data_IF_196326819281
#
_entry.id   IF_196326819281
#
_cell.length_a   1.000
_cell.length_b   1.000
_cell.length_c   1.000
_cell.angle_alpha   90.00
_cell.angle_beta   90.00
_cell.angle_gamma   90.00
#
_symmetry.space_group_name_H-M   'P 1'
#
loop_
_entity.id
_entity.type
_entity.pdbx_description
1 polymer ?
#
# COMPACT_ATOMS: atom_id res chain seq x y z
N UNK A 1 -1.15 -12.60 -3.41
CA UNK A 1 -2.42 -12.76 -3.27
C UNK A 1 -3.37 -11.37 -3.36
N UNK A 2 -4.46 -11.96 -3.74
CA UNK A 2 -5.11 -10.88 -4.28
C UNK A 2 -6.10 -10.25 -3.79
N UNK A 3 -6.52 -9.48 -2.45
CA UNK A 3 -7.60 -8.88 -1.87
C UNK A 3 -7.15 -7.05 -1.55
N UNK A 4 -8.27 -6.60 -2.56
CA UNK A 4 -7.97 -5.24 -2.89
C UNK A 4 -9.87 -4.74 -2.24
N UNK A 5 -10.03 -4.79 -0.87
CA UNK A 5 -11.20 -3.56 -1.05
C UNK A 5 -11.21 -2.49 -1.79
N UNK A 6 -12.21 -1.95 -2.57
CA UNK A 6 -13.61 -1.74 -2.55
C UNK A 6 -13.91 -2.93 -4.03
N UNK A 7 -14.01 -3.46 -4.79
CA UNK A 7 -14.11 -4.44 -5.51
C UNK A 7 -14.18 -5.82 -5.36
N UNK A 8 -15.33 -6.70 -5.69
CA UNK A 8 -14.45 -8.11 -5.25
C UNK A 8 -14.09 -8.97 -6.21
N UNK A 9 -13.50 -8.37 -7.16
CA UNK A 9 -12.40 -9.24 -8.45
C UNK A 9 -11.99 -7.86 -8.77
N UNK A 10 -10.39 -8.34 -9.38
CA UNK A 10 -9.60 -7.47 -9.86
C UNK A 10 -9.61 -7.91 -11.59
N UNK A 11 -10.44 -6.86 -11.94
CA UNK A 11 -10.12 -6.54 -13.51
C UNK A 11 -9.32 -7.10 -14.29
N UNK A 12 -9.46 -7.94 -15.66
CA UNK A 12 -8.53 -8.54 -16.68
C UNK A 12 -6.91 -7.28 -16.70
N UNK A 13 -7.40 -5.76 -16.94
CA UNK A 13 -6.79 -4.91 -17.19
C UNK A 13 -5.75 -4.72 -15.37
N UNK A 14 -5.96 -5.24 -14.32
CA UNK A 14 -5.63 -5.18 -13.37
C UNK A 14 -4.37 -5.78 -12.81
N UNK A 15 -5.04 -6.63 -13.77
CA UNK A 15 -4.15 -8.26 -13.04
C UNK A 15 -3.21 -8.00 -14.33
N UNK A 16 -2.94 -7.56 -15.46
CA UNK A 16 -2.08 -7.68 -16.47
C UNK A 16 -1.12 -6.21 -15.52
N UNK A 17 -1.76 -5.25 -15.38
CA UNK A 17 -0.57 -4.42 -14.85
C UNK A 17 0.16 -4.47 -13.64
N UNK A 18 -0.35 -5.50 -12.55
CA UNK A 18 0.42 -5.76 -11.88
C UNK A 18 0.86 -7.22 -12.30
N UNK A 19 0.93 -7.90 -13.18
CA UNK A 19 2.04 -9.05 -13.38
C UNK A 19 3.44 -8.22 -14.08
N UNK A 20 3.19 -6.77 -14.45
CA UNK A 20 3.80 -5.84 -15.19
C UNK A 20 5.08 -5.42 -14.70
N UNK A 21 4.52 -5.21 -13.67
CA UNK A 21 4.88 -4.22 -12.46
C UNK A 21 5.97 -5.35 -11.47
N UNK A 22 5.04 -6.35 -11.37
CA UNK A 22 5.79 -7.65 -10.76
C UNK A 22 7.23 -8.65 -11.76
N UNK A 23 6.90 -8.31 -12.76
CA UNK A 23 7.98 -8.98 -14.06
C UNK A 23 9.07 -8.10 -13.99
N UNK A 24 9.19 -6.51 -14.02
CA UNK A 24 9.86 -6.05 -14.05
C UNK A 24 10.70 -6.13 -12.56
N UNK A 25 10.16 -5.95 -12.08
CA UNK A 25 10.77 -5.97 -10.42
C UNK A 25 11.46 -7.11 -10.21
N UNK A 26 11.02 -8.54 -10.58
CA UNK A 26 11.99 -9.53 -10.68
C UNK A 26 13.12 -9.43 -11.66
N UNK A 27 13.07 -8.59 -12.82
CA UNK A 27 13.87 -8.07 -13.98
C UNK A 27 14.84 -7.74 -13.45
N UNK A 28 14.83 -6.82 -12.56
CA UNK A 28 15.47 -5.95 -11.89
C UNK A 28 16.68 -6.64 -11.08
N UNK A 29 16.28 -7.64 -9.97
CA UNK A 29 16.86 -8.66 -9.57
C UNK A 29 17.55 -9.39 -10.12
N UNK A 30 18.01 -9.63 -11.19
CA UNK A 30 18.84 -9.93 -12.16
C UNK A 30 19.96 -8.86 -13.07
N UNK A 31 20.46 -9.46 -13.71
CA UNK A 31 21.88 -8.73 -14.41
C UNK A 31 21.27 -7.98 -15.28
N UNK A 32 21.93 -6.62 -16.28
CA UNK A 32 21.41 -6.04 -16.88
C UNK A 32 20.16 -5.52 -17.79
N UNK A 33 19.20 -4.87 -16.49
CA UNK A 33 18.12 -4.80 -16.41
C UNK A 33 17.26 -4.34 -17.47
N UNK A 34 18.09 -2.64 -17.95
CA UNK A 34 17.49 -1.84 -18.79
C UNK A 34 17.44 -2.41 -20.22
N UNK A 35 17.84 -3.40 -20.83
CA UNK A 35 17.92 -3.72 -21.85
C UNK A 35 16.37 -4.93 -22.21
N UNK A 36 16.74 -5.76 -21.11
CA UNK A 36 15.41 -6.81 -20.89
C UNK A 36 14.08 -6.17 -20.47
N UNK A 37 14.16 -5.09 -19.54
CA UNK A 37 13.10 -4.27 -19.41
C UNK A 37 12.81 -3.54 -20.32
N UNK A 38 13.73 -3.01 -22.00
CA UNK A 38 12.66 -2.23 -23.17
C UNK A 38 12.38 -3.70 -24.13
N UNK A 39 12.75 -4.84 -23.67
CA UNK A 39 12.71 -6.09 -24.73
C UNK A 39 10.91 -6.61 -24.07
N UNK A 40 10.98 -6.48 -22.90
CA UNK A 40 9.53 -7.34 -22.22
C UNK A 40 8.41 -5.86 -22.41
N UNK A 41 8.70 -4.66 -22.18
CA UNK A 41 7.76 -3.38 -22.81
C UNK A 41 7.21 -3.59 -24.21
N UNK A 42 8.15 -4.30 -25.04
CA UNK A 42 7.87 -4.82 -26.53
C UNK A 42 7.21 -5.72 -26.59
N UNK A 43 7.17 -6.73 -26.17
CA UNK A 43 5.85 -7.85 -26.09
C UNK A 43 4.98 -7.25 -25.83
N UNK A 44 4.42 -6.98 -24.41
CA UNK A 44 3.58 -6.12 -24.26
C UNK A 44 2.86 -5.40 -24.74
N UNK A 45 3.77 -4.64 -25.81
CA UNK A 45 3.00 -3.81 -26.74
C UNK A 45 2.19 -4.44 -28.00
N UNK A 46 2.80 -5.39 -28.57
CA UNK A 46 2.75 -6.35 -29.14
C UNK A 46 1.14 -7.09 -29.14
N UNK A 47 0.42 -7.37 -28.22
CA UNK A 47 -0.33 -8.04 -27.30
C UNK A 47 -1.47 -6.73 -27.30
N UNK A 48 -1.10 -5.68 -26.67
CA UNK A 48 -1.65 -4.16 -25.78
C UNK A 48 -3.70 -4.35 -26.90
N UNK A 49 -3.36 -4.43 -27.98
CA UNK A 49 -4.59 -3.95 -28.72
C UNK A 49 -5.48 -6.00 -29.24
N UNK A 50 -5.21 -6.60 -28.77
CA UNK A 50 -6.14 -7.56 -28.49
C UNK A 50 -7.28 -7.49 -28.42
N UNK A 51 -8.30 -8.03 -29.16
CA UNK A 51 -9.81 -7.93 -28.58
C UNK A 51 -11.04 -9.01 -28.10
N UNK A 52 -10.07 -10.17 -28.24
CA UNK A 52 -10.44 -11.51 -27.74
C UNK A 52 -9.87 -11.74 -26.01
N UNK A 53 -11.35 -11.92 -25.50
CA UNK A 53 -10.63 -11.35 -24.12
C UNK A 53 -10.49 -13.13 -23.41
N UNK A 54 -10.73 -14.54 -24.64
CA UNK A 54 -10.34 -15.71 -24.01
C UNK A 54 -8.82 -15.77 -24.32
N UNK A 55 -8.53 -15.31 -25.66
CA UNK A 55 -6.83 -15.11 -26.07
C UNK A 55 -6.24 -14.16 -25.00
N UNK A 56 -6.98 -12.93 -24.88
CA UNK A 56 -5.98 -12.50 -23.53
C UNK A 56 -5.79 -13.02 -21.89
N UNK A 57 -6.43 -13.61 -22.03
CA UNK A 57 -6.99 -14.73 -20.53
C UNK A 57 -5.82 -15.79 -20.88
N UNK A 58 -5.56 -16.37 -22.08
CA UNK A 58 -4.79 -17.01 -21.99
C UNK A 58 -3.29 -17.07 -22.27
N UNK A 59 -2.88 -15.96 -22.61
CA UNK A 59 -1.89 -15.02 -22.98
C UNK A 59 -1.22 -14.74 -21.21
N UNK A 60 -1.96 -14.29 -20.55
CA UNK A 60 -1.85 -13.73 -19.54
C UNK A 60 -1.36 -14.77 -18.37
N UNK A 61 -2.53 -16.17 -18.60
CA UNK A 61 -1.98 -17.41 -18.00
C UNK A 61 -1.06 -18.44 -18.72
N UNK A 62 -0.13 -18.58 -19.49
CA UNK A 62 1.02 -18.64 -20.53
C UNK A 62 2.16 -17.17 -19.79
N UNK A 63 2.04 -16.40 -19.91
CA UNK A 63 2.90 -15.68 -19.44
C UNK A 63 3.24 -15.72 -17.89
N UNK A 64 2.64 -16.21 -17.16
CA UNK A 64 2.38 -16.53 -15.44
C UNK A 64 3.20 -18.04 -15.17
N UNK A 65 2.99 -18.33 -16.20
CA UNK A 65 3.60 -20.19 -15.87
C UNK A 65 4.95 -19.50 -16.25
N UNK A 66 5.60 -18.48 -17.48
CA UNK A 66 6.78 -18.90 -17.84
C UNK A 66 8.06 -17.77 -17.22
N UNK A 67 6.76 -17.38 -16.23
CA UNK A 67 6.86 -16.27 -14.96
C UNK A 67 7.63 -16.68 -14.25
N UNK A 68 6.72 -17.37 -13.66
CA UNK A 68 6.98 -18.66 -12.30
C UNK A 68 8.44 -19.47 -12.52
N UNK A 69 8.69 -19.89 -13.75
CA UNK A 69 9.92 -21.05 -13.93
C UNK A 69 11.05 -19.88 -13.67
N UNK A 70 10.72 -18.43 -14.31
CA UNK A 70 11.71 -17.66 -14.56
C UNK A 70 12.03 -17.36 -13.40
N UNK A 71 11.44 -16.90 -12.16
CA UNK A 71 11.92 -15.77 -10.97
C UNK A 71 12.81 -15.89 -10.65
N UNK A 72 13.33 -14.67 -10.01
CA UNK A 72 14.75 -14.84 -9.23
C UNK A 72 14.13 -15.75 -7.91
N UNK A 73 14.73 -16.22 -7.34
CA UNK A 73 15.10 -16.89 -6.04
C UNK A 73 14.90 -16.33 -4.89
N UNK A 74 15.80 -14.79 -4.84
CA UNK A 74 15.66 -13.99 -4.18
C UNK A 74 15.79 -12.32 -4.56
N UNK A 75 14.19 -12.33 -4.67
CA UNK A 75 13.94 -11.08 -5.30
C UNK A 75 14.12 -9.94 -4.87
N UNK A 76 14.61 -8.62 -4.76
CA UNK A 76 14.56 -7.25 -4.47
C UNK A 76 13.48 -7.04 -3.99
N UNK A 77 13.70 -6.83 -2.70
CA UNK A 77 12.45 -6.01 -1.75
C UNK A 77 12.73 -5.15 -1.02
N UNK A 78 12.37 -3.82 -1.09
CA UNK A 78 12.50 -2.72 -0.42
C UNK A 78 12.82 -2.95 0.83
N UNK A 79 13.67 -2.09 1.63
CA UNK A 79 13.83 -2.33 3.38
C UNK A 79 12.65 -2.42 3.71
N UNK A 80 11.54 -1.32 4.26
CA UNK A 80 9.92 -1.07 4.52
C UNK A 80 9.08 -1.76 4.37
N UNK A 81 9.12 -2.33 2.62
CA UNK A 81 8.43 -2.98 1.86
C UNK A 81 7.84 -4.35 2.98
N UNK A 82 6.70 -4.96 2.68
CA UNK A 82 6.19 -6.62 3.31
C UNK A 82 7.53 -7.54 2.84
N UNK A 83 8.40 -7.94 3.53
CA UNK A 83 9.40 -8.99 3.85
C UNK A 83 10.64 -8.69 3.24
N UNK A 84 10.61 -6.95 3.13
CA UNK A 84 11.92 -6.47 3.82
C UNK A 84 12.78 -6.47 4.94
N UNK A 85 14.40 -6.33 4.86
CA UNK A 85 15.02 -6.26 6.01
C UNK A 85 14.87 -5.11 7.27
N UNK A 86 13.39 -4.06 6.92
CA UNK A 86 13.48 -2.82 7.86
C UNK A 86 11.98 -3.02 8.13
N UNK A 87 10.88 -4.08 7.55
CA UNK A 87 9.88 -4.35 7.65
C UNK A 87 9.63 -3.98 8.99
N UNK A 88 8.39 -3.56 9.81
CA UNK A 88 8.03 -3.24 10.68
C UNK A 88 9.09 -3.02 12.27
N UNK A 89 10.21 -2.76 11.27
CA UNK A 89 11.10 -2.19 12.40
C UNK A 89 10.82 -1.67 13.46
N UNK A 90 10.45 -0.24 13.42
CA UNK A 90 9.67 0.94 14.11
C UNK A 90 8.66 0.63 14.83
N UNK A 91 7.60 -0.42 14.91
CA UNK A 91 6.44 -0.67 14.94
C UNK A 91 6.50 -0.48 16.24
N UNK A 92 7.03 -0.94 16.95
CA UNK A 92 7.45 -1.55 18.54
C UNK A 92 7.52 -0.02 19.17
N UNK A 93 8.11 1.54 18.41
CA UNK A 93 7.97 2.77 18.76
C UNK A 93 6.93 3.15 18.61
N UNK A 94 5.53 3.34 17.86
CA UNK A 94 4.26 3.49 17.43
C UNK A 94 3.87 3.07 18.28
N UNK A 95 3.68 3.52 19.92
CA UNK A 95 2.88 3.58 21.01
C UNK A 95 1.61 4.55 20.65
N UNK A 96 0.35 3.49 20.57
CA UNK A 96 -0.90 4.52 20.81
C UNK A 96 -0.82 5.70 21.70
N UNK A 97 -1.32 6.46 21.03
CA UNK A 97 -2.03 8.10 21.89
C UNK A 97 -2.56 7.85 23.18
N UNK A 98 -3.48 6.72 23.08
CA UNK A 98 -4.50 6.74 23.85
C UNK A 98 -3.35 6.40 25.47
N UNK A 99 -1.96 6.13 25.42
CA UNK A 99 -1.63 5.53 26.47
C UNK A 99 -0.85 6.58 27.36
N UNK A 100 -1.10 8.08 26.30
CA UNK A 100 -0.50 9.36 27.12
C UNK A 100 -1.73 9.96 28.34
N UNK A 101 -3.19 9.21 27.78
CA UNK A 101 -3.76 9.38 28.92
C UNK A 101 -3.95 8.89 30.47
N UNK A 102 -3.11 7.46 30.33
CA UNK A 102 -2.77 7.13 31.64
C UNK A 102 -1.43 7.12 32.34
N UNK A 103 -0.92 8.57 31.77
CA UNK A 103 0.21 9.02 32.90
C UNK A 103 -0.12 9.73 33.94
N UNK A 104 0.70 9.55 34.70
CA UNK A 104 0.95 10.33 36.12
C UNK A 104 0.27 11.56 36.18
N UNK A 105 0.15 12.11 37.10
CA UNK A 105 -0.41 13.87 36.88
C UNK A 105 1.06 14.61 37.12
N UNK A 106 1.75 14.16 37.52
CA UNK A 106 3.43 14.94 37.69
C UNK A 106 4.30 14.72 36.67
N UNK A 107 3.78 13.44 35.89
CA UNK A 107 4.83 13.80 34.14
C UNK A 107 3.87 14.23 33.42
N UNK A 108 2.69 14.82 33.46
CA UNK A 108 2.21 15.35 32.91
C UNK A 108 2.18 16.91 32.61
N UNK A 109 2.58 17.02 34.19
CA UNK A 109 2.74 18.42 34.43
C UNK A 109 4.28 18.79 34.07
N UNK A 110 5.18 18.02 33.45
CA UNK A 110 6.47 18.52 32.74
C UNK A 110 6.27 19.15 31.78
N UNK A 111 5.05 18.63 30.76
CA UNK A 111 4.70 18.48 29.23
C UNK A 111 3.28 19.59 29.39
N UNK A 112 3.16 21.08 29.93
CA UNK A 112 1.90 21.47 30.08
C UNK A 112 1.19 22.08 28.72
N UNK A 113 2.31 22.77 27.84
CA UNK A 113 1.92 23.32 26.86
C UNK A 113 1.37 21.98 25.73
N UNK A 114 1.76 21.04 25.79
CA UNK A 114 1.66 19.35 25.19
C UNK A 114 0.08 19.40 25.25
N UNK A 115 -0.17 19.30 26.66
CA UNK A 115 -1.64 18.76 27.04
C UNK A 115 -2.55 19.85 27.07
N UNK A 116 -2.09 21.15 27.13
CA UNK A 116 -3.34 21.85 26.72
C UNK A 116 -3.55 22.32 25.76
N UNK A 117 -3.40 21.42 24.17
CA UNK A 117 -3.75 22.15 23.22
C UNK A 117 -4.34 20.45 22.70
N UNK A 118 -4.69 19.09 23.44
CA UNK A 118 -5.05 18.43 22.93
C UNK A 118 -6.80 17.97 23.73
N UNK A 119 -7.47 19.03 23.90
CA UNK A 119 -8.99 18.47 24.48
C UNK A 119 -10.13 19.02 23.23
N UNK A 120 -10.64 17.95 22.37
CA UNK A 120 -11.48 18.27 21.58
C UNK A 120 -12.61 18.29 22.31
N UNK A 121 -14.12 18.79 21.79
CA UNK A 121 -15.17 18.41 22.38
C UNK A 121 -16.22 17.30 22.01
N UNK A 122 -16.51 16.94 23.20
CA UNK A 122 -17.67 15.34 23.03
C UNK A 122 -18.60 14.86 22.21
N UNK A 123 -18.76 13.81 21.41
CA UNK A 123 -20.02 13.04 21.18
C UNK A 123 -19.47 12.74 19.25
N UNK A 124 -19.19 11.38 19.75
CA UNK A 124 -18.45 10.61 18.47
C UNK A 124 -19.66 9.43 17.76
N UNK A 125 -19.42 9.19 16.05
CA UNK A 125 -20.55 8.36 15.99
C UNK A 125 -20.11 6.87 15.54
N UNK A 126 -21.45 5.93 15.18
CA UNK A 126 -21.46 4.32 15.09
C UNK A 126 -21.09 3.37 13.84
N UNK A 127 -20.64 3.86 12.64
CA UNK A 127 -20.38 2.98 11.85
C UNK A 127 -19.02 3.40 11.00
N UNK A 128 -18.62 2.39 10.42
CA UNK A 128 -17.54 1.91 9.23
C UNK A 128 -17.21 2.37 8.00
N UNK A 129 -18.26 3.05 7.55
CA UNK A 129 -17.89 3.72 5.65
C UNK A 129 -17.76 5.49 6.31
N UNK A 130 -17.18 5.73 5.44
CA UNK A 130 -16.42 7.31 5.52
C UNK A 130 -16.74 8.16 4.65
N UNK A 131 -17.88 8.83 4.34
CA UNK A 131 -18.33 9.85 3.37
C UNK A 131 -17.23 10.87 3.40
N UNK A 132 -17.09 11.87 2.08
CA UNK A 132 -15.98 12.65 1.77
C UNK A 132 -16.51 14.16 2.63
N UNK A 133 -16.16 14.97 3.68
CA UNK A 133 -16.66 16.09 3.97
C UNK A 133 -17.25 17.03 3.35
N UNK A 134 -18.66 17.24 3.20
CA UNK A 134 -19.94 17.94 2.75
C UNK A 134 -20.03 19.65 2.97
N UNK A 135 -19.55 20.09 3.65
CA UNK A 135 -19.60 21.35 3.90
C UNK A 135 -17.63 22.09 4.26
N UNK A 136 -17.88 23.54 4.28
CA UNK A 136 -16.76 23.95 3.88
C UNK A 136 -16.39 24.05 5.85
N UNK A 137 -15.38 23.64 6.33
CA UNK A 137 -14.96 23.48 7.61
C UNK A 137 -15.22 22.20 8.31
N UNK A 138 -15.88 21.45 7.69
CA UNK A 138 -15.92 19.93 8.06
C UNK A 138 -14.25 19.04 8.15
N UNK A 139 -13.86 18.69 8.65
CA UNK A 139 -13.60 17.28 8.94
C UNK A 139 -13.78 16.06 8.40
N UNK A 140 -13.41 15.09 7.08
CA UNK A 140 -13.81 14.30 7.13
C UNK A 140 -13.77 12.93 8.22
N UNK A 141 -14.87 12.11 8.01
CA UNK A 141 -14.78 11.20 9.32
C UNK A 141 -13.44 10.15 8.79
N UNK A 142 -13.21 9.77 10.40
CA UNK A 142 -11.71 9.12 10.82
C UNK A 142 -10.49 10.07 10.37
N UNK A 143 -10.79 11.26 10.43
CA UNK A 143 -9.26 11.96 9.48
C UNK A 143 -8.14 11.98 10.57
N UNK A 144 -8.73 11.67 12.11
CA UNK A 144 -7.53 11.40 13.03
C UNK A 144 -6.69 10.04 12.67
N UNK A 145 -7.72 8.78 12.29
CA UNK A 145 -6.51 7.55 12.04
C UNK A 145 -5.42 8.00 10.79
N UNK A 146 -6.33 8.59 10.13
CA UNK A 146 -5.27 8.77 8.75
C UNK A 146 -4.07 10.08 8.60
N UNK A 147 -4.39 10.83 9.79
CA UNK A 147 -3.09 11.69 9.79
C UNK A 147 -2.50 11.30 11.20
N UNK A 148 -2.83 10.33 11.85
CA UNK A 148 -1.87 9.56 12.38
C UNK A 148 -0.71 8.67 11.97
N UNK A 149 -1.14 8.08 10.97
CA UNK A 149 -0.04 7.65 10.08
C UNK A 149 0.85 7.87 8.98
N UNK A 150 0.37 9.43 9.00
CA UNK A 150 1.30 10.39 8.15
C UNK A 150 2.41 11.39 8.51
N UNK A 151 2.47 11.50 9.91
CA UNK A 151 3.60 12.00 10.89
C UNK A 151 5.17 11.59 9.50
N UNK A 152 5.24 12.33 9.10
CA UNK A 152 6.81 11.98 8.26
C UNK A 152 7.93 11.91 9.53
N UNK A 153 9.19 10.78 9.93
CA UNK A 153 10.18 11.02 10.34
C UNK A 153 11.10 11.62 9.38
#
# INVERSE_FOLDING_TARGET
MAFSAPAAYLTHQQKVLWFYKRALSHLESWDKYRYYAWLMRARFEEHKNEKDMTKAIQLLREAEEDFWYRQHPQPYIFSDSPGGTSYERYECYKVSENCLDTWHPSQKAMYPDYFLEEEPPPGGPLTKALPPARKEGDLPPLWWHINLFNYPM
#
